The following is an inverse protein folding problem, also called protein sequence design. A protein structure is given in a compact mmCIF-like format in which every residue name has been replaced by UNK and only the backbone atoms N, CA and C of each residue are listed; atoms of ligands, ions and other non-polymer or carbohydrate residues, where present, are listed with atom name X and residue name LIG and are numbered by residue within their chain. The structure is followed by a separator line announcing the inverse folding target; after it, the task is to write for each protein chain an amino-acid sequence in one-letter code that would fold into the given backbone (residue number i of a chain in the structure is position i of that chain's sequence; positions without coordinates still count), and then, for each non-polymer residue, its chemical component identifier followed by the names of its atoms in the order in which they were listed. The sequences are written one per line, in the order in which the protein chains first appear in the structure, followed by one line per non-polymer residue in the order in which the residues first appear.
data_IF_592213551851
#
_entry.id   IF_592213551851
#
_cell.length_a   1.000
_cell.length_b   1.000
_cell.length_c   1.000
_cell.angle_alpha   90.00
_cell.angle_beta   90.00
_cell.angle_gamma   90.00
#
_symmetry.space_group_name_H-M   'P 1'
#
loop_
_entity.id
_entity.type
_entity.pdbx_description
1 polymer ?
#
# COMPACT_ATOMS: atom_id res chain seq x y z
N UNK A 1 -12.82 5.83 -6.33
CA UNK A 1 -12.54 5.77 -5.14
C UNK A 1 -13.36 5.95 -3.95
N UNK A 2 -13.54 5.72 -2.38
CA UNK A 2 -14.21 6.14 -1.90
C UNK A 2 -13.12 7.16 -0.76
N UNK A 3 -13.12 8.29 -0.09
CA UNK A 3 -12.66 8.92 0.39
C UNK A 3 -12.01 8.73 2.09
N UNK A 4 -13.25 8.10 2.82
CA UNK A 4 -13.33 7.53 3.96
C UNK A 4 -12.26 6.36 4.22
N UNK A 5 -12.45 5.37 2.96
CA UNK A 5 -11.32 4.54 2.92
C UNK A 5 -9.70 4.88 2.74
N UNK A 6 -10.14 5.29 2.05
CA UNK A 6 -8.48 6.66 1.68
C UNK A 6 -7.69 6.73 2.67
N UNK A 7 -8.46 7.91 4.04
CA UNK A 7 -7.98 8.26 5.08
C UNK A 7 -7.89 7.13 5.75
N UNK A 8 -8.15 5.97 6.25
CA UNK A 8 -8.36 4.92 6.47
C UNK A 8 -7.06 4.29 6.46
N UNK A 9 -6.69 4.00 5.57
CA UNK A 9 -5.18 3.79 4.79
C UNK A 9 -4.24 4.67 5.43
N UNK A 10 -4.13 5.97 5.35
CA UNK A 10 -3.42 7.09 5.41
C UNK A 10 -3.29 6.66 7.11
N UNK A 11 -4.43 6.54 7.88
CA UNK A 11 -4.05 6.75 9.25
C UNK A 11 -3.26 4.88 10.07
N UNK A 12 -3.68 4.27 9.25
CA UNK A 12 -3.30 3.03 9.13
C UNK A 12 -1.59 3.20 9.10
N UNK A 13 -0.95 3.53 7.40
CA UNK A 13 0.07 3.55 7.42
C UNK A 13 1.20 4.44 8.23
N UNK A 14 0.98 5.68 8.77
CA UNK A 14 1.51 6.45 9.32
C UNK A 14 1.14 7.25 10.12
N UNK A 15 0.04 7.07 10.82
CA UNK A 15 -0.81 7.87 11.75
C UNK A 15 -0.67 9.29 11.74
N UNK A 16 -0.68 9.55 10.39
CA UNK A 16 -0.64 10.98 9.74
C UNK A 16 0.59 11.62 9.81
N UNK A 17 1.74 11.36 10.51
CA UNK A 17 2.77 11.37 10.36
C UNK A 17 3.59 11.63 8.85
N UNK A 18 3.71 12.82 8.46
CA UNK A 18 4.47 13.26 7.23
C UNK A 18 5.93 13.16 7.06
N UNK A 19 6.52 12.59 8.39
CA UNK A 19 7.89 12.09 8.17
C UNK A 19 8.15 10.76 8.11
N UNK A 20 7.13 10.15 8.83
CA UNK A 20 7.23 8.37 8.95
C UNK A 20 8.06 7.90 8.14
N UNK A 21 9.31 6.91 8.86
CA UNK A 21 10.13 5.86 8.07
C UNK A 21 10.00 4.67 8.84
N UNK A 22 10.02 3.45 7.68
CA UNK A 22 9.77 2.36 8.35
C UNK A 22 11.31 1.48 8.40
N UNK A 23 11.54 0.46 9.09
CA UNK A 23 12.60 0.07 9.55
C UNK A 23 13.37 -0.46 8.02
N UNK A 24 12.73 -0.92 7.00
CA UNK A 24 12.32 -1.71 5.58
C UNK A 24 12.58 -0.57 4.95
N UNK A 25 12.24 0.69 5.37
CA UNK A 25 12.81 2.07 3.99
C UNK A 25 11.73 2.57 3.44
N UNK A 26 9.86 2.11 3.89
CA UNK A 26 8.58 2.78 3.98
C UNK A 26 8.76 4.20 4.10
N UNK A 27 8.06 5.49 3.36
CA UNK A 27 8.36 6.49 3.80
C UNK A 27 6.99 7.43 3.49
N UNK A 28 7.01 8.00 4.19
CA UNK A 28 5.70 9.20 4.55
C UNK A 28 4.27 9.06 4.92
N UNK A 29 3.44 9.90 4.24
CA UNK A 29 1.86 9.01 4.90
C UNK A 29 1.19 8.16 4.52
N UNK A 30 2.00 7.82 3.17
CA UNK A 30 1.08 6.37 2.60
C UNK A 30 2.03 5.19 2.74
N UNK A 31 3.53 5.29 3.11
CA UNK A 31 4.46 4.35 3.92
C UNK A 31 5.10 3.52 2.37
N UNK A 32 5.02 4.74 1.63
CA UNK A 32 5.48 3.93 -0.16
C UNK A 32 7.36 3.28 0.20
N UNK A 33 7.19 2.97 -0.43
CA UNK A 33 8.75 2.26 -0.98
C UNK A 33 9.66 2.80 -1.95
N UNK A 34 10.80 3.06 -1.61
CA UNK A 34 11.40 3.55 -2.82
C UNK A 34 11.41 3.23 -4.50
N UNK A 35 11.20 1.66 -4.09
CA UNK A 35 11.25 1.14 -5.89
C UNK A 35 9.58 1.42 -5.87
N UNK A 36 8.69 1.10 -5.57
CA UNK A 36 7.26 1.60 -6.10
C UNK A 36 6.94 3.52 -6.64
N UNK A 37 7.65 4.28 -5.52
CA UNK A 37 7.43 5.50 -5.94
C UNK A 37 8.09 6.04 -7.07
N UNK A 38 9.53 5.51 -7.68
CA UNK A 38 9.75 5.37 -8.96
C UNK A 38 9.22 5.03 -9.92
N UNK A 39 8.58 4.03 -9.89
CA UNK A 39 7.95 2.92 -10.48
C UNK A 39 6.81 4.01 -10.95
N UNK A 40 5.98 4.55 -10.05
CA UNK A 40 5.05 5.36 -10.56
C UNK A 40 5.72 7.40 -10.98
N UNK A 41 6.60 7.46 -10.30
CA UNK A 41 7.05 8.95 -10.98
C UNK A 41 7.24 8.51 -12.12
N UNK A 42 7.90 7.16 -13.17
CA UNK A 42 7.77 7.17 -14.58
C UNK A 42 6.63 6.79 -15.19
N UNK A 43 5.71 6.16 -14.73
CA UNK A 43 4.21 6.14 -15.14
C UNK A 43 3.57 7.78 -15.42
N UNK A 44 3.51 8.58 -14.37
CA UNK A 44 2.64 9.66 -14.44
C UNK A 44 3.83 10.88 -14.98
N UNK A 45 4.76 10.41 -15.30
CA UNK A 45 5.83 11.58 -15.61
C UNK A 45 6.15 12.33 -14.85
N UNK A 46 5.96 12.10 -13.49
CA UNK A 46 7.07 13.25 -12.80
C UNK A 46 8.45 13.18 -12.22
N UNK A 47 8.73 14.05 -12.07
CA UNK A 47 10.09 14.12 -12.10
C UNK A 47 10.63 13.72 -10.31
N UNK A 48 11.55 12.81 -11.18
CA UNK A 48 12.46 11.92 -9.51
C UNK A 48 13.70 12.00 -9.42
N UNK A 49 13.93 13.04 -8.66
CA UNK A 49 15.29 13.44 -8.21
C UNK A 49 16.00 12.72 -6.88
N UNK A 50 15.33 12.27 -6.20
CA UNK A 50 15.69 11.26 -4.66
C UNK A 50 14.42 11.03 -4.27
N UNK A 51 14.83 9.66 -3.81
CA UNK A 51 13.54 8.77 -2.26
C UNK A 51 13.14 9.96 -1.42
N UNK A 52 14.05 10.96 -1.02
CA UNK A 52 13.40 12.47 -0.13
C UNK A 52 12.01 12.78 -0.46
N UNK A 53 11.83 12.97 -2.03
CA UNK A 53 10.33 13.43 -2.59
C UNK A 53 9.22 12.83 -1.65
N UNK A 54 9.47 11.68 -1.57
CA UNK A 54 8.23 10.47 -0.80
C UNK A 54 7.77 11.11 0.84
N UNK A 55 8.94 12.39 1.50
CA UNK A 55 8.60 12.90 2.33
C UNK A 55 7.66 14.57 1.82
N UNK A 56 7.50 14.33 1.41
CA UNK A 56 6.59 15.29 0.91
C UNK A 56 4.98 15.12 1.26
N UNK A 57 4.35 15.42 1.74
CA UNK A 57 3.09 15.06 1.79
C UNK A 57 1.78 15.27 0.64
N UNK A 58 2.33 16.02 0.04
CA UNK A 58 1.22 16.23 -1.33
C UNK A 58 1.61 15.21 -2.63
N UNK A 59 3.56 14.97 -2.63
CA UNK A 59 3.99 13.86 -3.91
C UNK A 59 3.42 12.66 -2.84
N UNK A 60 3.50 12.08 -2.09
CA UNK A 60 2.87 11.02 -1.34
C UNK A 60 1.89 10.62 -1.74
N UNK A 61 0.65 11.30 -0.87
CA UNK A 61 -0.71 11.39 -1.17
C UNK A 61 -1.09 11.38 -2.72
N UNK A 62 -0.45 11.59 -3.49
CA UNK A 62 -0.39 11.95 -4.94
C UNK A 62 -0.04 10.51 -5.57
N UNK A 63 1.25 9.93 -4.89
CA UNK A 63 1.71 8.53 -5.50
C UNK A 63 0.76 7.57 -4.82
N UNK A 64 0.62 7.81 -3.36
CA UNK A 64 -0.07 6.60 -2.75
C UNK A 64 -1.66 6.56 -3.23
N UNK A 65 -2.05 7.25 -3.95
CA UNK A 65 -3.66 7.51 -4.37
C UNK A 65 -3.50 6.83 -5.69
N UNK A 66 -2.28 7.25 -6.22
CA UNK A 66 -2.28 5.85 -7.96
C UNK A 66 -2.28 5.10 -7.80
N UNK A 67 -0.78 4.39 -6.80
CA UNK A 67 -1.08 3.24 -6.49
C UNK A 67 -1.96 2.53 -5.78
N UNK A 68 -2.79 2.74 -4.74
CA UNK A 68 -3.95 2.63 -3.98
C UNK A 68 -5.03 2.18 -5.48
N UNK A 69 -5.56 2.98 -6.40
CA UNK A 69 -6.13 3.27 -7.44
C UNK A 69 -5.84 2.19 -8.31
N UNK A 70 -4.91 2.07 -8.45
CA UNK A 70 -4.52 1.05 -9.42
C UNK A 70 -4.48 -1.14 -8.63
N UNK A 71 -4.51 -0.82 -7.16
CA UNK A 71 -5.28 -2.35 -6.46
C UNK A 71 -6.47 -2.41 -6.91
N UNK A 72 -7.52 -1.17 -6.66
CA UNK A 72 -8.65 -1.04 -6.84
C UNK A 72 -9.14 -1.23 -8.19
N UNK A 73 -8.40 -0.66 -9.05
CA UNK A 73 -8.52 -1.67 -10.51
C UNK A 73 -8.58 -3.06 -10.70
N UNK A 74 -7.34 -3.21 -9.91
CA UNK A 74 -6.81 -4.96 -10.50
C UNK A 74 -7.87 -5.70 -9.72
N UNK A 75 -8.41 -5.72 -8.54
CA UNK A 75 -9.06 -6.40 -7.78
C UNK A 75 -10.84 -5.95 -8.01
N UNK A 76 -11.21 -5.15 -9.29
CA UNK A 76 -12.46 -4.80 -9.78
C UNK A 76 -13.35 -4.11 -8.29
N UNK A 77 -12.36 -3.48 -7.99
CA UNK A 77 -13.15 -2.70 -6.86
C UNK A 77 -13.34 -3.44 -5.27
N UNK A 78 -12.44 -4.48 -5.07
CA UNK A 78 -12.96 -5.22 -3.67
C UNK A 78 -12.18 -4.87 -3.01
N UNK A 79 -12.32 -3.76 -2.35
CA UNK A 79 -11.55 -2.86 -1.00
C UNK A 79 -10.38 -3.99 -0.48
N UNK A 80 -10.93 -4.86 0.51
CA UNK A 80 -10.43 -5.84 1.26
C UNK A 80 -8.94 -6.51 0.44
N UNK A 81 -9.16 -6.68 -0.48
CA UNK A 81 -8.28 -7.38 -1.60
C UNK A 81 -7.32 -6.15 -1.99
N UNK A 82 -7.52 -4.97 -2.61
CA UNK A 82 -7.07 -3.85 -2.43
C UNK A 82 -6.11 -3.59 -1.47
N UNK A 83 -6.28 -3.36 -0.32
CA UNK A 83 -6.15 -2.75 0.86
C UNK A 83 -5.02 -3.59 1.12
N UNK A 84 -4.74 -5.14 1.02
CA UNK A 84 -4.02 -6.56 1.09
C UNK A 84 -2.67 -6.38 -0.10
N UNK A 85 -3.21 -6.27 -1.06
CA UNK A 85 -2.40 -5.63 -2.21
C UNK A 85 -1.99 -4.36 -1.72
N UNK A 86 -1.98 -3.61 -1.67
CA UNK A 86 -1.48 -2.59 -1.40
C UNK A 86 -0.17 -2.64 -0.25
N UNK A 87 -0.74 -3.42 1.07
CA UNK A 87 0.78 -4.08 1.99
C UNK A 87 1.75 -4.92 1.45
N UNK A 88 0.81 -5.93 0.83
CA UNK A 88 1.79 -6.94 0.85
C UNK A 88 2.33 -7.31 -0.76
N UNK A 89 1.54 -6.21 -1.62
CA UNK A 89 2.03 -6.43 -3.10
C UNK A 89 1.18 -7.27 -3.73
N UNK A 90 0.54 -7.14 -5.18
CA UNK A 90 -0.38 -7.67 -5.63
C UNK A 90 -0.22 -8.97 -6.07
N UNK A 91 1.24 -9.41 -6.49
CA UNK A 91 1.86 -10.84 -6.51
C UNK A 91 1.43 -11.84 -5.31
N UNK A 92 1.41 -11.59 -4.21
CA UNK A 92 1.31 -12.00 -3.02
C UNK A 92 -0.28 -12.40 -2.95
N UNK A 93 -1.49 -11.42 -3.21
CA UNK A 93 -2.39 -11.74 -3.03
C UNK A 93 -3.04 -12.09 -3.84
N UNK A 94 -2.38 -12.60 -5.31
CA UNK A 94 -2.85 -13.11 -6.31
C UNK A 94 -2.50 -14.78 -6.34
N UNK A 95 -1.83 -15.14 -5.48
CA UNK A 95 -0.95 -16.49 -5.07
C UNK A 95 -1.91 -16.85 -3.86
N UNK A 96 -2.31 -16.07 -2.88
CA UNK A 96 -3.02 -16.44 -1.70
C UNK A 96 -4.37 -16.50 -2.60
N UNK A 97 -4.66 -15.82 -3.29
CA UNK A 97 -6.42 -16.21 -4.61
C UNK A 97 -5.93 -17.33 -4.93
N UNK A 98 -5.26 -18.52 -5.42
CA UNK A 98 -5.18 -19.35 -6.15
C UNK A 98 -5.30 -20.55 -4.55
N UNK A 99 -4.57 -19.88 -3.63
CA UNK A 99 -4.71 -21.06 -2.49
C UNK A 99 -5.92 -21.32 -2.36
N UNK A 100 -6.83 -22.38 -2.96
CA UNK A 100 -8.45 -22.85 -2.46
C UNK A 100 -8.46 -22.92 -1.33
N UNK A 101 -8.37 -21.89 -0.65
CA UNK A 101 -9.70 -22.56 0.74
C UNK A 101 -10.24 -21.06 1.16
N UNK A 102 -11.49 -21.95 1.22
CA UNK A 102 -12.74 -20.64 1.76
C UNK A 102 -12.29 -20.45 3.25
N UNK A 103 -11.46 -19.09 3.55
CA UNK A 103 -11.41 -18.57 4.63
C UNK A 103 -12.38 -17.04 4.85
N UNK A 104 -12.76 -17.01 5.71
CA UNK A 104 -13.72 -16.07 5.87
C UNK A 104 -12.82 -14.73 6.02
N UNK A 105 -13.15 -13.71 5.82
CA UNK A 105 -12.29 -12.42 5.75
C UNK A 105 -11.56 -12.60 6.88
N UNK A 106 -11.51 -12.61 7.70
CA UNK A 106 -11.12 -12.61 9.14
C UNK A 106 -9.82 -13.21 9.17
N UNK A 107 -9.85 -14.76 8.73
CA UNK A 107 -8.94 -15.51 9.32
C UNK A 107 -8.24 -15.47 7.73
N UNK A 108 -8.35 -14.49 6.89
CA UNK A 108 -7.37 -14.30 5.77
C UNK A 108 -6.54 -12.90 6.12
N UNK A 109 -7.21 -12.15 6.93
CA UNK A 109 -6.35 -11.35 7.85
C UNK A 109 -5.24 -11.86 8.66
N UNK A 110 -6.25 -12.69 9.44
CA UNK A 110 -4.86 -13.16 10.37
C UNK A 110 -4.12 -13.98 10.11
N UNK A 111 -4.18 -14.60 8.73
CA UNK A 111 -3.07 -15.60 8.02
C UNK A 111 -1.90 -14.62 7.64
N UNK A 112 -2.18 -13.28 6.92
CA UNK A 112 -1.16 -12.40 6.77
C UNK A 112 -0.40 -12.10 7.41
N UNK A 113 -0.26 -11.47 8.93
CA UNK A 113 0.38 -11.26 10.18
C UNK A 113 1.20 -12.88 10.15
N UNK A 114 0.66 -14.05 10.58
CA UNK A 114 1.80 -15.40 10.59
C UNK A 114 2.88 -15.00 9.49
N UNK A 115 2.51 -14.89 8.46
CA UNK A 115 3.43 -14.98 7.49
C UNK A 115 4.54 -13.76 7.07
N UNK A 116 4.07 -12.63 8.30
CA UNK A 116 4.86 -11.39 8.76
C UNK A 116 5.84 -11.95 9.89
N UNK A 117 5.97 -12.70 10.51
CA UNK A 117 6.58 -12.73 11.28
C UNK A 117 7.03 -12.06 12.39
N UNK A 118 6.53 -11.77 13.24
CA UNK A 118 6.85 -10.97 14.64
C UNK A 118 7.01 -9.59 14.23
N UNK A 119 6.41 -8.38 13.80
CA UNK A 119 6.64 -7.56 15.07
C UNK A 119 5.67 -6.61 15.50
N UNK A 120 5.87 -7.35 17.24
CA UNK A 120 5.23 -6.08 18.34
C UNK A 120 6.73 -5.99 19.13
#
# INVERSE_FOLDING_TARGET
MDTARFYGLIRRESMFDETAGSPVGAMGLMQIMPKTGRQIAREINYPWRSKSILLQPSVNLKFGAYYYRQMLDKFDGHFALAAAAYNAGPHNVNKWLKIDREYAADIWIETIAENQGNVA
#
